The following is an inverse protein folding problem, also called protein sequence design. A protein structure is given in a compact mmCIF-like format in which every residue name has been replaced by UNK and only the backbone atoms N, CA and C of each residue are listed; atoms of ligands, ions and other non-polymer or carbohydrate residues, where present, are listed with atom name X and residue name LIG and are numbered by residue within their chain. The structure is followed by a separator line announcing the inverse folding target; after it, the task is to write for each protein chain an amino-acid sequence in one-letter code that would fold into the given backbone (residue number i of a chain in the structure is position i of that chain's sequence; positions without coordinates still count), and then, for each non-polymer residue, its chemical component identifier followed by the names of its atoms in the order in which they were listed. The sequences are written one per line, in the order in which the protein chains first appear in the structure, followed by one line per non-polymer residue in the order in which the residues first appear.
data_IF_499433050873
#
_entry.id   IF_499433050873
#
_cell.length_a   1.000
_cell.length_b   1.000
_cell.length_c   1.000
_cell.angle_alpha   90.00
_cell.angle_beta   90.00
_cell.angle_gamma   90.00
#
_symmetry.space_group_name_H-M   'P 1'
#
loop_
_entity.id
_entity.type
_entity.pdbx_description
1 polymer ?
#
# COMPACT_ATOMS: atom_id res chain seq x y z
N UNK A 1 -7.20 8.46 62.78
CA UNK A 1 -6.85 8.75 61.25
C UNK A 1 -5.73 7.56 60.48
N UNK A 2 -6.79 6.22 60.55
CA UNK A 2 -5.52 5.25 59.64
C UNK A 2 -6.42 4.10 59.16
N UNK A 3 -7.47 4.24 58.63
CA UNK A 3 -8.87 3.30 57.58
C UNK A 3 -8.86 3.84 56.55
N UNK A 4 -8.66 5.20 55.80
CA UNK A 4 -8.78 5.07 54.69
C UNK A 4 -7.57 4.97 53.40
N UNK A 5 -6.47 4.61 54.35
CA UNK A 5 -5.47 4.54 53.86
C UNK A 5 -5.09 2.90 52.85
N UNK A 6 -6.00 1.99 53.29
CA UNK A 6 -6.01 0.87 52.96
C UNK A 6 -7.17 0.63 51.51
N UNK A 7 -7.72 1.65 51.73
CA UNK A 7 -8.85 2.01 50.26
C UNK A 7 -8.09 1.99 48.88
N UNK A 8 -7.83 3.10 48.88
CA UNK A 8 -6.52 3.68 48.08
C UNK A 8 -5.93 2.66 47.15
N UNK A 9 -5.19 1.61 47.89
CA UNK A 9 -4.33 0.63 47.01
C UNK A 9 -4.92 -0.39 46.33
N UNK A 10 -6.58 -0.65 46.27
CA UNK A 10 -6.81 -1.25 45.63
C UNK A 10 -8.11 -0.94 44.67
N UNK A 11 -7.49 0.34 44.12
CA UNK A 11 -8.12 0.86 42.92
C UNK A 11 -7.30 0.85 41.81
N UNK A 12 -6.14 1.03 41.71
CA UNK A 12 -4.94 1.37 41.12
C UNK A 12 -4.66 0.00 40.18
N UNK A 13 -5.68 -1.20 39.83
CA UNK A 13 -5.13 -2.26 38.66
C UNK A 13 -5.82 -2.03 38.40
N UNK A 14 -7.06 -1.15 38.02
CA UNK A 14 -8.10 -0.43 36.71
C UNK A 14 -7.98 0.77 35.72
N UNK A 15 -6.82 1.43 36.01
CA UNK A 15 -6.42 2.36 35.22
C UNK A 15 -5.08 1.92 34.03
N UNK A 16 -4.61 0.92 34.28
CA UNK A 16 -3.48 0.30 33.70
C UNK A 16 -4.43 -1.03 33.26
N UNK A 17 -5.49 -0.83 32.86
CA UNK A 17 -6.43 -1.85 31.58
C UNK A 17 -5.69 -1.82 30.39
N UNK A 18 -4.13 -1.81 30.21
CA UNK A 18 -3.36 -1.83 28.83
C UNK A 18 -4.50 -2.83 27.97
N UNK A 19 -5.37 -1.37 27.39
CA UNK A 19 -5.86 -2.01 25.83
C UNK A 19 -4.72 -2.52 24.65
N UNK A 20 -4.61 -4.33 24.48
CA UNK A 20 -3.90 -4.13 24.35
C UNK A 20 -3.99 -3.60 22.25
N UNK A 21 -2.62 -2.17 22.06
CA UNK A 21 -3.64 -2.50 21.06
C UNK A 21 -3.41 -3.28 19.73
N UNK A 22 -4.31 -3.29 19.22
CA UNK A 22 -4.91 -3.95 18.14
C UNK A 22 -3.59 -3.98 16.91
N UNK A 23 -2.56 -4.78 17.07
CA UNK A 23 -1.82 -5.20 15.82
C UNK A 23 -2.63 -5.49 14.97
N UNK A 24 -2.11 -4.35 13.82
CA UNK A 24 -2.77 -3.83 12.51
C UNK A 24 -1.58 -3.83 11.25
N UNK A 25 -1.38 -4.88 10.14
CA UNK A 25 -0.51 -4.45 8.89
C UNK A 25 -0.78 -3.36 8.03
N UNK A 26 0.03 -2.90 7.33
CA UNK A 26 -0.20 -1.64 6.45
C UNK A 26 0.78 -1.77 5.11
N UNK A 27 0.27 -2.19 3.78
CA UNK A 27 1.13 -1.84 2.31
C UNK A 27 1.68 -0.29 2.71
N UNK A 28 2.95 -0.52 2.80
CA UNK A 28 4.10 0.72 2.61
C UNK A 28 4.11 0.76 1.30
N UNK A 29 4.34 -0.19 0.35
CA UNK A 29 4.97 0.17 -0.80
C UNK A 29 4.64 -0.88 -2.19
N UNK A 30 4.29 -0.30 -3.04
CA UNK A 30 3.98 -1.48 -4.10
C UNK A 30 4.87 -1.13 -5.49
N UNK A 31 5.23 -2.06 -6.14
CA UNK A 31 6.56 -1.56 -7.42
C UNK A 31 5.80 -2.95 -7.82
N UNK A 32 5.28 -2.85 -9.16
CA UNK A 32 5.32 -3.28 -10.61
C UNK A 32 6.42 -2.62 -11.47
N UNK A 33 6.87 -4.27 -12.11
CA UNK A 33 8.00 -3.59 -13.34
C UNK A 33 7.64 -4.79 -14.03
N UNK A 34 7.04 -3.84 -15.07
CA UNK A 34 7.02 -4.13 -16.67
C UNK A 34 7.70 -5.14 -17.28
N UNK A 35 9.05 -4.72 -17.55
CA UNK A 35 9.92 -5.52 -17.84
C UNK A 35 10.49 -6.98 -17.29
N UNK A 36 10.44 -6.90 -16.15
CA UNK A 36 10.54 -8.55 -15.63
C UNK A 36 8.94 -9.24 -15.21
N UNK A 37 7.88 -8.40 -15.48
CA UNK A 37 6.60 -9.32 -15.12
C UNK A 37 6.83 -9.38 -13.52
N UNK A 38 7.76 -8.27 -12.21
CA UNK A 38 7.47 -8.61 -11.09
C UNK A 38 6.58 -7.71 -10.39
N UNK A 39 5.74 -8.45 -9.52
CA UNK A 39 5.27 -7.20 -8.58
C UNK A 39 5.83 -8.05 -6.89
N UNK A 40 6.30 -6.76 -6.46
CA UNK A 40 6.43 -6.66 -4.92
C UNK A 40 5.73 -5.75 -4.28
N UNK A 41 5.58 -6.00 -3.27
CA UNK A 41 5.18 -4.95 -1.99
C UNK A 41 5.79 -5.46 -0.68
N UNK A 42 5.67 -4.17 -0.11
CA UNK A 42 6.11 -4.18 1.49
C UNK A 42 5.35 -3.21 2.16
N UNK A 43 5.54 -4.37 3.62
CA UNK A 43 4.20 -4.93 4.45
C UNK A 43 4.99 -4.19 5.79
N UNK A 44 4.69 -3.39 6.49
CA UNK A 44 4.86 -3.28 7.93
C UNK A 44 3.90 -3.66 9.06
N UNK A 45 3.77 -4.10 10.27
CA UNK A 45 3.32 -4.13 11.69
C UNK A 45 3.51 -3.45 12.46
N UNK A 46 2.18 -2.83 12.90
CA UNK A 46 2.01 -1.56 13.85
C UNK A 46 0.74 -1.71 14.82
N UNK A 47 0.03 -0.43 15.26
CA UNK A 47 -0.96 -0.50 16.18
C UNK A 47 -1.35 1.20 15.77
N UNK A 48 -2.70 1.33 15.93
CA UNK A 48 -3.08 2.48 16.05
C UNK A 48 -3.27 3.04 17.24
N UNK A 49 -2.57 4.48 16.90
CA UNK A 49 -2.66 5.28 18.70
C UNK A 49 -3.86 5.51 18.94
N UNK A 50 -3.85 6.31 20.35
CA UNK A 50 -5.44 6.68 20.83
C UNK A 50 -6.01 8.18 19.90
N UNK A 51 -5.42 9.08 18.39
CA UNK A 51 -6.16 9.48 17.97
C UNK A 51 -6.25 8.45 16.35
N UNK A 52 -5.88 7.75 16.12
CA UNK A 52 -6.57 7.04 14.74
C UNK A 52 -5.57 6.39 13.56
N UNK A 53 -4.72 7.35 14.49
CA UNK A 53 -3.37 7.23 13.79
C UNK A 53 -2.67 5.81 13.14
N UNK A 54 -1.60 5.38 12.18
CA UNK A 54 -1.40 4.27 12.00
C UNK A 54 0.46 4.56 12.88
N UNK A 55 0.71 4.14 13.42
CA UNK A 55 2.09 3.98 13.82
C UNK A 55 3.01 2.86 13.76
N UNK A 56 3.75 2.33 12.52
CA UNK A 56 4.62 1.43 11.86
C UNK A 56 5.37 1.12 13.40
N UNK A 57 5.78 -0.14 13.53
CA UNK A 57 6.61 -0.63 15.02
C UNK A 57 7.69 -1.65 13.92
N UNK A 58 7.15 -2.28 13.12
CA UNK A 58 8.25 -3.04 12.27
C UNK A 58 8.14 -3.72 10.91
N UNK A 59 9.30 -3.62 10.04
CA UNK A 59 8.88 -4.39 8.84
C UNK A 59 8.03 -5.75 9.16
N UNK A 60 7.07 -6.58 8.17
CA UNK A 60 6.86 -7.81 7.98
C UNK A 60 7.51 -8.47 7.28
N UNK A 61 8.20 -7.40 6.17
CA UNK A 61 9.42 -8.27 4.63
C UNK A 61 8.63 -7.38 3.72
N UNK A 62 9.44 -7.97 2.78
CA UNK A 62 9.02 -7.52 1.57
C UNK A 62 8.90 -9.07 0.29
N UNK A 63 7.42 -8.90 -0.06
CA UNK A 63 6.87 -9.73 -1.01
C UNK A 63 6.76 -10.04 -2.20
N UNK A 64 6.77 -11.12 -3.05
CA UNK A 64 7.44 -11.30 -4.60
C UNK A 64 5.89 -11.53 -5.10
N UNK A 65 5.96 -11.73 -5.98
CA UNK A 65 4.84 -12.64 -7.40
C UNK A 65 5.53 -12.57 -8.66
N UNK A 66 5.67 -13.34 -9.16
CA UNK A 66 6.40 -13.71 -10.69
C UNK A 66 4.77 -14.26 -11.17
N UNK A 67 3.10 -13.56 -12.05
CA UNK A 67 2.42 -14.11 -12.36
C UNK A 67 2.74 -14.73 -13.39
N UNK A 68 3.50 -14.74 -14.23
CA UNK A 68 3.74 -15.76 -15.56
C UNK A 68 4.35 -17.04 -14.88
N UNK A 69 4.95 -17.19 -13.61
CA UNK A 69 5.25 -18.20 -13.33
C UNK A 69 4.29 -18.68 -12.16
N UNK A 70 3.24 -18.20 -11.91
CA UNK A 70 1.82 -18.39 -11.23
C UNK A 70 2.53 -19.00 -9.95
N UNK A 71 3.81 -17.98 -9.15
CA UNK A 71 4.64 -17.66 -8.12
C UNK A 71 4.10 -17.02 -7.24
N UNK A 72 4.87 -17.39 -5.87
CA UNK A 72 4.88 -15.96 -5.03
C UNK A 72 5.58 -16.59 -3.77
N UNK A 73 6.55 -15.38 -3.70
CA UNK A 73 7.94 -15.70 -2.65
C UNK A 73 8.21 -14.40 -1.22
N UNK A 74 8.15 -15.02 -0.52
CA UNK A 74 8.40 -14.14 0.66
C UNK A 74 9.65 -14.61 1.87
N UNK A 75 10.18 -14.04 2.25
CA UNK A 75 11.63 -15.12 3.24
C UNK A 75 12.15 -16.31 2.93
N UNK A 76 12.63 -16.17 1.61
CA UNK A 76 13.21 -17.36 0.84
C UNK A 76 12.34 -18.49 0.35
N UNK A 77 10.99 -18.16 0.98
CA UNK A 77 9.94 -19.30 0.56
C UNK A 77 9.02 -19.27 -0.80
N UNK A 78 9.25 -20.20 -1.68
CA UNK A 78 8.33 -20.10 -2.76
C UNK A 78 7.25 -20.83 -3.10
N UNK A 79 6.17 -20.37 -3.30
CA UNK A 79 4.95 -21.30 -3.12
C UNK A 79 4.36 -21.15 -4.47
N UNK A 80 3.29 -21.96 -5.05
CA UNK A 80 2.79 -22.06 -6.26
C UNK A 80 1.52 -21.48 -6.00
N UNK A 81 0.62 -20.69 -7.11
CA UNK A 81 -0.92 -20.53 -7.29
C UNK A 81 -1.07 -21.20 -8.29
N UNK A 82 -2.31 -21.11 -8.77
CA UNK A 82 -2.81 -21.41 -10.25
C UNK A 82 -2.61 -20.50 -11.11
N UNK A 83 -2.34 -21.52 -12.30
CA UNK A 83 -1.96 -20.55 -13.27
C UNK A 83 -2.40 -19.54 -13.71
N UNK A 84 -4.38 -20.14 -13.73
CA UNK A 84 -5.41 -18.56 -14.13
C UNK A 84 -4.88 -17.68 -13.81
N UNK A 85 -5.20 -17.56 -12.44
CA UNK A 85 -5.02 -16.20 -11.03
C UNK A 85 -3.80 -15.38 -11.98
N UNK A 86 -2.71 -16.07 -12.66
CA UNK A 86 -1.10 -15.81 -12.60
C UNK A 86 -1.71 -15.14 -13.78
N UNK A 87 -1.97 -15.55 -14.77
CA UNK A 87 -2.94 -15.30 -16.17
C UNK A 87 -3.59 -14.03 -15.81
N UNK A 88 -4.80 -13.68 -15.02
CA UNK A 88 -5.20 -12.59 -14.98
C UNK A 88 -4.82 -11.40 -14.29
N UNK A 89 -4.21 -11.91 -12.82
CA UNK A 89 -3.34 -10.50 -12.50
C UNK A 89 -2.03 -10.18 -13.49
N UNK A 90 -1.41 -11.15 -14.55
CA UNK A 90 -0.59 -10.31 -15.35
C UNK A 90 -1.45 -9.23 -16.17
N UNK A 91 -1.91 -9.95 -16.97
CA UNK A 91 -2.97 -8.86 -17.72
C UNK A 91 -3.78 -7.79 -17.10
N UNK A 92 -4.22 -7.66 -15.51
CA UNK A 92 -4.34 -6.43 -15.19
C UNK A 92 -3.56 -5.54 -14.80
N UNK A 93 -2.16 -5.95 -14.63
CA UNK A 93 -1.03 -5.29 -14.30
C UNK A 93 -0.10 -4.66 -15.85
N UNK A 94 -0.37 -5.09 -16.45
CA UNK A 94 0.45 -5.00 -18.40
C UNK A 94 -0.70 -4.02 -18.71
N UNK A 95 -2.09 -3.99 -18.60
CA UNK A 95 -3.19 -2.63 -18.94
C UNK A 95 -2.78 -1.72 -18.09
N UNK A 96 -2.24 -1.72 -16.43
CA UNK A 96 -1.98 -0.80 -15.63
C UNK A 96 -0.81 0.01 -16.31
N UNK A 97 0.15 -0.59 -16.94
CA UNK A 97 1.37 -0.24 -17.39
C UNK A 97 1.33 0.74 -18.86
N UNK A 98 0.44 -0.29 -19.75
CA UNK A 98 -0.15 0.62 -20.79
C UNK A 98 -0.95 2.08 -20.39
N UNK A 99 -1.89 1.72 -19.77
CA UNK A 99 -1.99 3.33 -18.54
C UNK A 99 -0.77 4.75 -18.42
N UNK A 100 -0.40 3.86 -17.82
CA UNK A 100 0.93 4.35 -17.11
C UNK A 100 1.86 5.42 -18.46
N UNK A 101 2.34 4.67 -19.34
CA UNK A 101 2.87 4.69 -20.20
C UNK A 101 2.28 6.32 -21.60
N UNK A 102 0.64 5.50 -21.76
CA UNK A 102 -0.34 6.80 -22.43
C UNK A 102 -0.21 7.72 -21.84
N UNK A 103 -0.29 7.94 -20.64
CA UNK A 103 -0.08 9.02 -19.86
C UNK A 103 0.87 9.85 -19.42
N UNK A 104 2.02 9.10 -19.42
CA UNK A 104 3.48 9.92 -19.32
C UNK A 104 3.10 10.72 -21.36
N UNK A 105 2.93 10.10 -21.79
CA UNK A 105 2.98 10.03 -23.66
C UNK A 105 2.23 11.61 -23.48
N UNK A 106 0.98 11.33 -23.23
CA UNK A 106 -0.46 12.79 -22.85
C UNK A 106 0.25 13.79 -22.42
N UNK A 107 1.24 13.40 -20.68
CA UNK A 107 1.87 14.83 -20.07
C UNK A 107 2.89 15.55 -21.16
N UNK A 108 3.84 15.09 -21.72
CA UNK A 108 4.61 14.90 -22.59
C UNK A 108 4.67 15.67 -23.90
N UNK A 109 3.48 15.52 -24.24
CA UNK A 109 3.13 15.92 -25.83
C UNK A 109 2.06 17.56 -24.65
N UNK A 110 2.05 17.58 -24.09
CA UNK A 110 1.24 18.86 -23.38
C UNK A 110 1.79 19.99 -23.08
N UNK A 111 3.47 19.22 -22.49
CA UNK A 111 4.45 20.46 -22.13
C UNK A 111 4.03 22.00 -23.29
N UNK A 112 3.82 22.94 -22.93
CA UNK A 112 3.06 23.42 -21.79
C UNK A 112 1.51 24.18 -22.01
N UNK A 113 0.68 23.73 -23.07
CA UNK A 113 -0.50 24.44 -22.91
C UNK A 113 -1.98 23.25 -22.85
N UNK A 114 -2.17 23.92 -22.01
CA UNK A 114 -4.16 23.90 -21.27
C UNK A 114 -4.59 23.56 -22.25
N UNK A 115 -5.32 22.25 -22.39
CA UNK A 115 -6.28 21.97 -23.83
C UNK A 115 -7.33 23.36 -23.62
N UNK A 116 -7.61 24.28 -23.43
CA UNK A 116 -8.61 25.32 -23.27
C UNK A 116 -8.05 26.00 -24.35
N UNK A 117 -6.51 26.36 -24.21
CA UNK A 117 -5.61 27.26 -24.81
C UNK A 117 -5.57 26.46 -26.51
N UNK A 118 -5.40 25.20 -26.68
CA UNK A 118 -5.52 24.82 -28.04
C UNK A 118 -6.42 24.77 -28.61
N UNK A 119 -7.64 24.96 -28.14
CA UNK A 119 -9.47 24.79 -29.19
C UNK A 119 -9.45 26.47 -29.30
N UNK A 120 -8.71 27.16 -28.17
CA UNK A 120 -9.21 29.15 -28.78
C UNK A 120 -8.17 28.89 -30.19
N UNK A 121 -6.95 29.09 -30.12
CA UNK A 121 -6.30 29.06 -31.25
C UNK A 121 -6.91 28.60 -32.45
N UNK A 122 -7.71 27.48 -32.52
CA UNK A 122 -7.87 26.55 -34.02
C UNK A 122 -9.58 27.26 -34.24
N UNK A 123 -9.73 28.24 -33.38
CA UNK A 123 -11.28 29.04 -33.56
C UNK A 123 -10.46 30.56 -34.06
N UNK A 124 -9.46 30.75 -33.41
CA UNK A 124 -9.02 32.24 -33.96
C UNK A 124 -8.31 31.95 -35.57
N UNK A 125 -7.89 30.89 -35.83
CA UNK A 125 -6.92 30.75 -37.17
C UNK A 125 -7.76 30.50 -38.71
N UNK A 126 -8.93 31.32 -38.47
CA UNK A 126 -9.67 30.90 -39.54
C UNK A 126 -9.78 32.42 -40.35
#
# INVERSE_FOLDING_TARGET
MKRYFLLLLLLTPLLFAYDKAKKVQRLEKVTWNPITHVLSWQITEGHIDVHGQYEPERPVGSFFIEPQAATMSFAGKKEGFTHQEGDHLHDILDSLSHYLMSSTLWWQEVNGEPREARKADAVHGK
#
